data_IF_864550182972
#
_entry.id   IF_864550182972
#
_cell.length_a   1.000
_cell.length_b   1.000
_cell.length_c   1.000
_cell.angle_alpha   90.00
_cell.angle_beta   90.00
_cell.angle_gamma   90.00
#
_symmetry.space_group_name_H-M   'P 1'
#
loop_
_entity.id
_entity.type
_entity.pdbx_description
1 polymer ?
#
# COMPACT_ATOMS: atom_id res chain seq x y z
N UNK A 1 -2.17 10.85 -23.26
CA UNK A 1 -2.98 9.69 -23.36
C UNK A 1 -3.84 9.59 -24.33
N UNK A 2 -4.31 8.62 -24.64
CA UNK A 2 -4.55 8.51 -25.52
C UNK A 2 -5.71 7.45 -25.52
N UNK A 3 -7.04 7.26 -25.23
CA UNK A 3 -8.23 6.34 -26.03
C UNK A 3 -8.62 6.09 -27.52
N UNK A 4 -7.82 4.89 -27.38
CA UNK A 4 -8.61 4.22 -28.75
C UNK A 4 -9.01 3.21 -29.21
N UNK A 5 -10.07 3.70 -30.04
CA UNK A 5 -11.59 3.04 -30.64
C UNK A 5 -10.53 1.11 -31.35
N UNK A 6 -10.88 0.16 -30.18
CA UNK A 6 -10.56 -0.80 -30.77
C UNK A 6 -10.87 -1.17 -32.18
N UNK A 7 -9.83 -1.73 -32.71
CA UNK A 7 -9.59 -2.47 -34.13
C UNK A 7 -10.26 -3.94 -34.28
N UNK A 8 -10.56 -4.56 -33.36
CA UNK A 8 -10.64 -6.07 -33.70
C UNK A 8 -12.45 -5.84 -32.31
N UNK A 9 -13.00 -4.87 -31.87
CA UNK A 9 -14.33 -4.86 -31.61
C UNK A 9 -14.86 -3.27 -31.08
N UNK A 10 -16.71 -3.73 -30.58
CA UNK A 10 -16.71 -2.31 -30.37
C UNK A 10 -16.52 -1.74 -28.74
N UNK A 11 -15.47 -2.23 -27.96
CA UNK A 11 -14.81 -1.89 -26.82
C UNK A 11 -13.78 -0.68 -27.30
N UNK A 12 -13.38 0.27 -26.17
CA UNK A 12 -12.90 1.09 -26.03
C UNK A 12 -11.52 0.58 -25.49
N UNK A 13 -10.18 0.98 -26.28
CA UNK A 13 -8.96 0.40 -25.47
C UNK A 13 -8.20 1.81 -24.73
N UNK A 14 -8.38 1.86 -23.22
CA UNK A 14 -7.44 2.73 -22.95
C UNK A 14 -5.86 2.74 -22.64
N UNK A 15 -4.92 3.09 -22.55
CA UNK A 15 -3.20 3.10 -22.09
C UNK A 15 -3.13 4.03 -21.50
N UNK A 16 -3.20 3.65 -20.27
CA UNK A 16 -2.67 4.66 -19.05
C UNK A 16 -1.38 4.44 -18.52
N UNK A 17 0.00 4.77 -18.34
CA UNK A 17 1.32 4.86 -17.55
C UNK A 17 1.82 3.41 -18.30
N UNK A 18 1.77 3.24 -19.15
CA UNK A 18 2.37 1.59 -20.24
C UNK A 18 1.50 0.98 -19.65
N UNK A 19 0.58 0.10 -19.18
CA UNK A 19 -0.87 -0.71 -19.07
C UNK A 19 -1.76 -0.28 -19.84
N UNK A 20 -1.89 -0.95 -20.17
CA UNK A 20 -3.04 -1.42 -21.33
C UNK A 20 -4.07 -2.17 -20.96
N UNK A 21 -5.79 -1.96 -21.60
CA UNK A 21 -6.88 -2.62 -21.03
C UNK A 21 -7.93 -2.22 -21.18
N UNK A 22 -9.38 -2.58 -21.10
CA UNK A 22 -10.28 -2.78 -21.72
C UNK A 22 -11.21 -1.97 -20.81
N UNK A 23 -11.86 -0.56 -20.93
CA UNK A 23 -12.96 -0.16 -19.96
C UNK A 23 -14.45 -0.78 -20.39
N UNK A 24 -14.48 -1.21 -19.26
CA UNK A 24 -16.44 -1.82 -19.48
C UNK A 24 -17.08 -1.25 -18.09
N UNK A 25 -18.50 -1.85 -18.20
CA UNK A 25 -19.19 -1.50 -17.08
C UNK A 25 -19.19 -1.49 -15.68
N UNK A 26 -18.22 -2.15 -15.44
CA UNK A 26 -17.43 -2.67 -14.02
C UNK A 26 -16.51 -1.52 -13.39
N UNK A 27 -15.91 -0.44 -14.08
CA UNK A 27 -15.10 -0.02 -13.59
C UNK A 27 -16.10 1.67 -13.21
N UNK A 28 -15.51 2.15 -12.32
CA UNK A 28 -15.82 3.18 -11.51
C UNK A 28 -15.50 4.70 -12.26
N UNK A 29 -16.24 5.44 -13.11
CA UNK A 29 -16.24 6.95 -13.04
C UNK A 29 -15.29 7.89 -12.33
N UNK A 30 -14.90 8.65 -12.91
CA UNK A 30 -14.50 9.80 -11.99
C UNK A 30 -14.95 10.43 -10.61
N UNK A 31 -16.15 10.73 -11.13
CA UNK A 31 -17.59 11.23 -10.76
C UNK A 31 -18.03 10.45 -9.65
N UNK A 32 -17.66 9.25 -9.95
CA UNK A 32 -18.38 8.05 -8.65
C UNK A 32 -17.20 7.84 -7.69
N UNK A 33 -16.18 8.23 -7.85
CA UNK A 33 -15.18 7.92 -6.66
C UNK A 33 -15.27 9.40 -5.78
N UNK A 34 -16.00 10.24 -5.94
CA UNK A 34 -16.34 11.71 -5.24
C UNK A 34 -16.76 11.10 -3.69
N UNK A 35 -17.85 9.86 -4.20
CA UNK A 35 -18.56 9.21 -2.55
C UNK A 35 -17.50 8.52 -1.59
N UNK A 36 -16.49 8.06 -2.26
CA UNK A 36 -14.99 7.89 -1.76
C UNK A 36 -13.91 8.94 -0.96
N UNK A 37 -13.87 9.99 -1.87
CA UNK A 37 -13.14 10.74 -1.51
C UNK A 37 -13.92 11.17 -0.12
N UNK A 38 -14.93 11.56 0.02
CA UNK A 38 -15.41 12.13 1.06
C UNK A 38 -15.93 11.90 2.19
N UNK A 39 -16.12 9.79 1.66
CA UNK A 39 -16.22 9.17 3.51
C UNK A 39 -14.44 8.82 4.06
N UNK A 40 -14.39 8.59 5.30
CA UNK A 40 -13.37 7.96 5.69
C UNK A 40 -13.83 7.97 7.40
N UNK A 41 -12.60 6.60 7.77
CA UNK A 41 -13.14 6.01 8.83
C UNK A 41 -13.31 6.90 10.40
N UNK A 42 -14.69 7.37 10.34
CA UNK A 42 -15.32 7.97 11.67
C UNK A 42 -15.01 7.48 12.68
N UNK A 43 -15.16 5.98 12.78
CA UNK A 43 -14.87 5.60 14.00
C UNK A 43 -13.99 5.05 14.67
N UNK A 44 -13.16 5.16 14.03
CA UNK A 44 -11.49 5.43 14.46
C UNK A 44 -11.39 6.72 14.84
N UNK A 45 -11.85 7.50 14.39
CA UNK A 45 -11.56 9.08 14.54
C UNK A 45 -12.38 9.32 16.02
N UNK A 46 -14.07 8.91 16.04
CA UNK A 46 -14.38 9.22 17.74
C UNK A 46 -13.44 8.66 18.60
N UNK A 47 -12.81 7.22 18.42
CA UNK A 47 -12.32 6.54 19.00
C UNK A 47 -10.79 7.48 19.85
N UNK A 48 -10.27 8.29 18.81
CA UNK A 48 -8.96 8.24 18.56
C UNK A 48 -9.21 9.60 19.32
N UNK A 49 -10.43 10.81 19.60
CA UNK A 49 -10.51 11.46 20.19
C UNK A 49 -10.77 11.48 21.82
N UNK A 50 -11.69 10.36 21.84
CA UNK A 50 -11.73 10.11 23.44
C UNK A 50 -10.25 8.92 23.92
N UNK A 51 -9.93 8.36 23.75
CA UNK A 51 -8.33 7.78 24.08
C UNK A 51 -7.48 9.00 24.44
N UNK A 52 -7.42 10.67 23.49
CA UNK A 52 -7.11 11.17 23.64
C UNK A 52 -7.31 12.45 25.02
N UNK A 53 -8.63 12.34 25.33
CA UNK A 53 -9.26 12.91 26.25
C UNK A 53 -8.47 12.09 27.77
N UNK A 54 -8.95 10.44 27.51
CA UNK A 54 -8.69 9.90 28.32
C UNK A 54 -6.64 10.20 28.96
N UNK A 55 -5.72 10.24 28.13
CA UNK A 55 -4.26 10.71 27.91
C UNK A 55 -4.57 11.59 28.79
N UNK A 56 -4.96 12.99 28.26
CA UNK A 56 -4.73 13.83 29.38
C UNK A 56 -5.33 13.90 30.76
N UNK A 57 -6.58 13.07 31.17
CA UNK A 57 -7.24 12.88 32.31
C UNK A 57 -5.93 12.13 33.12
N UNK A 58 -5.39 11.40 32.82
CA UNK A 58 -4.24 10.41 33.50
C UNK A 58 -3.24 11.92 33.64
N UNK A 59 -3.01 11.86 35.48
CA UNK A 59 -1.83 13.24 35.62
C UNK A 59 -0.16 12.56 35.94
N UNK A 60 -0.43 11.50 34.73
CA UNK A 60 1.48 10.37 34.66
C UNK A 60 2.19 11.81 33.50
N UNK A 61 3.51 12.10 33.73
CA UNK A 61 4.23 13.12 33.26
C UNK A 61 4.21 13.44 31.72
N UNK A 62 4.22 15.14 30.94
CA UNK A 62 4.20 15.35 30.13
C UNK A 62 5.55 15.13 29.01
N UNK A 63 6.00 14.01 29.42
CA UNK A 63 7.03 13.74 28.37
C UNK A 63 7.05 12.74 27.44
N UNK A 64 5.62 12.05 27.62
CA UNK A 64 5.55 10.51 26.51
C UNK A 64 4.25 10.34 25.76
N UNK A 65 3.77 11.64 25.31
CA UNK A 65 2.14 11.51 24.92
C UNK A 65 2.13 11.15 23.62
N UNK A 66 3.53 10.71 22.79
CA UNK A 66 3.37 9.66 21.63
C UNK A 66 4.34 8.20 22.24
N UNK A 67 4.26 7.71 23.56
CA UNK A 67 4.95 6.25 24.39
C UNK A 67 3.98 5.88 24.40
N UNK A 68 2.70 6.00 24.88
CA UNK A 68 1.24 5.49 25.09
C UNK A 68 0.57 4.83 23.93
N UNK A 69 0.91 3.37 24.00
CA UNK A 69 0.48 2.58 22.39
C UNK A 69 -0.82 2.71 22.60
N UNK A 70 -1.66 3.73 21.37
CA UNK A 70 -2.81 3.86 21.50
C UNK A 70 -3.84 2.70 21.69
N UNK A 71 -3.71 1.41 21.01
CA UNK A 71 -3.75 0.25 20.61
C UNK A 71 -3.82 -0.67 22.75
N UNK A 72 -3.28 -0.33 23.54
CA UNK A 72 -3.06 -0.41 24.70
C UNK A 72 -4.29 -0.22 25.91
N UNK A 73 -4.23 1.32 25.58
CA UNK A 73 -5.33 1.99 25.65
C UNK A 73 -6.54 1.71 25.26
N UNK A 74 -7.03 1.68 24.40
CA UNK A 74 -8.15 1.05 23.94
C UNK A 74 -8.26 -0.50 24.10
N UNK A 75 -6.98 -1.42 24.29
CA UNK A 75 -7.68 -2.85 24.96
C UNK A 75 -7.89 -2.55 26.18
N UNK A 76 -7.40 -1.52 27.11
CA UNK A 76 -7.54 -1.19 28.63
C UNK A 76 -9.26 -0.79 28.64
N UNK A 77 -9.70 0.44 27.60
CA UNK A 77 -10.81 1.25 27.90
C UNK A 77 -12.15 0.89 27.37
N UNK A 78 -11.98 -0.13 25.80
CA UNK A 78 -13.40 -0.73 25.23
C UNK A 78 -14.36 -0.62 26.20
N UNK A 79 -14.66 -1.21 27.35
CA UNK A 79 -15.63 -1.17 27.54
C UNK A 79 -16.02 0.66 28.50
N UNK A 80 -15.58 1.02 28.21
CA UNK A 80 -15.97 2.44 29.03
C UNK A 80 -16.80 3.30 28.27
N UNK A 81 -16.63 3.09 26.69
CA UNK A 81 -17.82 4.19 26.02
C UNK A 81 -18.01 3.16 24.38
N UNK A 82 -19.41 3.49 24.27
CA UNK A 82 -20.20 2.37 23.32
C UNK A 82 -19.21 2.71 22.07
N UNK A 83 -18.30 3.83 21.60
CA UNK A 83 -17.65 3.60 20.43
C UNK A 83 -15.86 3.03 20.17
N UNK A 84 -15.75 3.22 21.57
CA UNK A 84 -14.35 2.18 21.46
C UNK A 84 -14.82 0.47 21.89
N UNK A 85 -16.14 0.51 22.23
CA UNK A 85 -16.75 -1.01 22.20
C UNK A 85 -16.85 -1.58 20.61
N UNK A 86 -17.45 -0.53 19.89
CA UNK A 86 -18.06 -0.57 18.48
C UNK A 86 -16.60 -1.35 17.94
N UNK A 87 -15.72 0.12 17.84
CA UNK A 87 -13.94 -0.18 17.45
C UNK A 87 -13.55 -1.46 17.75
N UNK A 88 -13.51 -2.16 19.12
CA UNK A 88 -12.60 -2.80 19.92
C UNK A 88 -13.65 -4.90 19.11
N UNK A 89 -14.97 -4.43 19.04
CA UNK A 89 -15.38 -5.59 18.71
C UNK A 89 -15.01 -5.59 16.63
N UNK A 90 -15.15 -4.76 16.40
CA UNK A 90 -14.59 -5.08 14.67
C UNK A 90 -13.60 -4.97 14.28
N UNK A 91 -12.78 -4.99 15.14
CA UNK A 91 -11.18 -5.23 15.22
C UNK A 91 -11.09 -6.64 15.37
N UNK A 92 -11.75 -7.43 16.28
CA UNK A 92 -11.48 -8.50 16.82
C UNK A 92 -12.52 -9.80 16.37
N UNK A 93 -13.40 -9.49 15.11
CA UNK A 93 -14.34 -10.14 14.66
C UNK A 93 -14.02 -10.80 13.69
N UNK A 94 -13.55 -11.75 13.39
CA UNK A 94 -13.10 -12.39 11.60
C UNK A 94 -14.44 -12.37 11.30
N UNK A 95 -14.46 -11.91 9.85
CA UNK A 95 -15.60 -12.13 9.00
C UNK A 95 -15.55 -13.61 8.26
N UNK A 96 -16.93 -13.73 7.87
CA UNK A 96 -16.99 -14.98 7.53
C UNK A 96 -16.77 -15.46 6.25
N UNK A 97 -16.24 -14.69 5.72
CA UNK A 97 -15.43 -15.13 4.19
C UNK A 97 -13.93 -15.04 4.75
N UNK A 98 -13.53 -15.32 5.62
CA UNK A 98 -11.68 -15.57 5.94
C UNK A 98 -11.96 -16.84 5.91
N UNK A 99 -10.99 -17.58 4.89
CA UNK A 99 -10.55 -19.02 4.95
C UNK A 99 -9.02 -18.55 5.11
N UNK A 100 -8.56 -19.10 6.53
CA UNK A 100 -7.46 -19.14 7.05
C UNK A 100 -6.08 -20.19 6.75
N UNK A 101 -6.65 -21.09 5.56
CA UNK A 101 -5.69 -21.85 4.47
C UNK A 101 -5.28 -20.86 3.37
N UNK A 102 -6.60 -20.04 2.77
CA UNK A 102 -6.15 -19.40 1.83
C UNK A 102 -4.86 -17.96 2.15
N UNK A 103 -5.54 -17.44 3.70
CA UNK A 103 -4.52 -16.25 3.45
C UNK A 103 -2.91 -16.87 4.35
N UNK A 104 -2.93 -18.37 4.14
CA UNK A 104 -1.60 -18.58 4.12
C UNK A 104 -1.11 -18.72 3.18
N UNK A 105 -1.75 -19.54 1.50
CA UNK A 105 -1.19 -19.58 0.71
C UNK A 105 -0.84 -18.14 -0.13
N UNK A 106 -1.39 -16.78 0.19
CA UNK A 106 -1.59 -15.66 0.02
C UNK A 106 -0.20 -15.19 0.46
N UNK A 107 0.07 -15.18 1.50
CA UNK A 107 1.31 -15.10 2.28
C UNK A 107 2.71 -16.07 2.02
N UNK A 108 2.60 -17.42 1.24
CA UNK A 108 2.94 -17.95 0.93
C UNK A 108 3.66 -17.43 -0.49
N UNK A 109 2.64 -16.69 -1.43
CA UNK A 109 3.40 -15.98 -2.91
C UNK A 109 3.99 -14.50 -2.42
N UNK A 110 3.89 -14.06 -1.12
CA UNK A 110 5.22 -12.61 -1.21
C UNK A 110 6.56 -13.63 -0.77
N UNK A 111 6.47 -14.83 0.07
CA UNK A 111 7.62 -15.02 0.31
C UNK A 111 8.64 -15.84 -0.77
N UNK A 112 7.49 -16.83 -1.78
CA UNK A 112 8.02 -17.01 -2.93
C UNK A 112 8.85 -16.18 -3.76
N UNK A 113 8.13 -14.84 -3.93
CA UNK A 113 8.58 -13.78 -4.69
C UNK A 113 8.84 -12.71 -4.07
N UNK A 114 9.47 -12.64 -2.61
CA UNK A 114 10.04 -11.87 -2.13
C UNK A 114 10.98 -10.61 -2.29
N UNK A 115 11.94 -11.15 -3.10
CA UNK A 115 12.37 -9.93 -4.37
C UNK A 115 11.67 -9.47 -5.44
N UNK A 116 11.15 -10.11 -6.10
CA UNK A 116 10.33 -9.23 -7.53
C UNK A 116 8.87 -8.27 -6.44
N UNK A 117 8.30 -8.60 -5.37
CA UNK A 117 7.62 -8.24 -4.72
C UNK A 117 7.72 -7.06 -3.99
N UNK A 118 9.09 -7.41 -3.42
CA UNK A 118 9.82 -6.09 -2.58
C UNK A 118 10.57 -4.92 -3.38
N UNK A 119 10.49 -5.70 -4.70
CA UNK A 119 10.92 -4.16 -5.76
C UNK A 119 9.96 -3.78 -6.55
N UNK A 120 8.85 -4.44 -6.58
CA UNK A 120 7.81 -3.66 -6.88
C UNK A 120 7.01 -2.79 -5.66
N UNK A 121 6.82 -2.95 -4.38
CA UNK A 121 6.78 -2.47 -3.13
C UNK A 121 6.99 -1.03 -3.21
N UNK A 122 8.42 -1.12 -3.42
CA UNK A 122 9.94 -0.20 -2.99
C UNK A 122 9.93 1.19 -4.52
N UNK A 123 9.95 0.72 -5.62
CA UNK A 123 9.62 0.68 -6.60
C UNK A 123 8.44 1.65 -7.53
N UNK A 124 7.56 0.72 -7.68
CA UNK A 124 6.57 0.91 -8.10
C UNK A 124 5.57 1.88 -7.11
N UNK A 125 5.56 0.79 -6.06
CA UNK A 125 3.98 1.31 -5.22
C UNK A 125 4.23 2.71 -4.37
N UNK A 126 5.82 2.65 -3.33
CA UNK A 126 6.02 3.72 -2.66
C UNK A 126 6.35 4.54 -3.89
N UNK A 127 7.64 4.74 -4.41
CA UNK A 127 8.21 5.90 -5.64
C UNK A 127 7.27 6.29 -6.57
N UNK A 128 6.52 4.95 -7.52
CA UNK A 128 5.36 5.48 -8.44
C UNK A 128 4.18 5.82 -7.71
N UNK A 129 3.76 5.56 -6.30
CA UNK A 129 2.79 6.22 -5.81
C UNK A 129 2.37 7.87 -5.83
N UNK A 130 3.50 8.14 -5.55
CA UNK A 130 3.95 9.52 -5.29
C UNK A 130 3.42 10.22 -6.29
N UNK A 131 3.12 9.95 -7.63
CA UNK A 131 2.76 10.73 -8.70
C UNK A 131 0.71 10.67 -8.41
N UNK A 132 0.41 10.13 -7.23
CA UNK A 132 -0.59 9.94 -6.95
C UNK A 132 -1.57 11.25 -6.78
N UNK A 133 -2.80 11.58 -6.49
CA UNK A 133 -3.30 13.18 -6.55
C UNK A 133 -3.02 13.59 -5.44
N UNK A 134 -3.29 12.49 -4.00
CA UNK A 134 -3.90 13.27 -2.96
C UNK A 134 -2.47 12.32 -1.81
N UNK A 135 -2.41 11.66 -2.22
CA UNK A 135 -1.78 10.63 -1.24
C UNK A 135 -0.01 11.55 -0.43
N UNK A 136 0.33 12.08 -1.94
CA UNK A 136 1.20 12.82 -1.84
C UNK A 136 1.78 14.52 -0.43
N UNK A 137 0.40 14.82 -0.87
CA UNK A 137 -0.42 15.92 -0.01
C UNK A 137 -0.38 15.86 1.54
N UNK A 138 -0.99 14.36 1.63
CA UNK A 138 -1.16 14.32 3.12
C UNK A 138 0.37 13.63 3.58
N UNK A 139 0.74 12.97 2.97
CA UNK A 139 2.41 12.66 3.30
C UNK A 139 3.11 14.06 3.42
N UNK A 140 3.54 15.13 2.77
CA UNK A 140 3.89 16.16 3.14
C UNK A 140 3.72 16.88 4.69
N UNK A 141 2.51 16.86 4.91
CA UNK A 141 2.15 17.47 5.93
C UNK A 141 2.37 17.01 6.91
N UNK A 142 2.60 15.68 6.78
CA UNK A 142 3.12 14.74 8.14
C UNK A 142 5.20 15.37 8.32
N UNK A 143 5.70 15.86 7.54
CA UNK A 143 7.15 15.78 7.40
C UNK A 143 7.87 14.17 7.64
N UNK A 144 7.04 13.24 7.51
CA UNK A 144 7.62 12.03 7.23
C UNK A 144 8.56 11.50 6.61
N UNK A 145 8.64 12.11 4.88
CA UNK A 145 9.54 12.12 4.02
C UNK A 145 10.27 13.17 3.92
N UNK A 146 10.99 13.52 4.94
CA UNK A 146 12.06 14.51 4.69
C UNK A 146 13.41 13.84 4.74
N UNK A 147 14.01 13.84 3.47
CA UNK A 147 15.72 13.29 3.20
C UNK A 147 15.97 12.38 4.94
N UNK A 148 15.96 13.16 5.55
CA UNK A 148 16.88 12.53 7.19
C UNK A 148 16.00 11.34 8.04
N UNK A 149 14.49 11.36 8.07
CA UNK A 149 13.80 10.51 8.16
C UNK A 149 12.86 9.77 7.74
N UNK A 150 12.89 9.65 6.08
CA UNK A 150 12.30 9.02 5.04
C UNK A 150 12.68 7.54 5.76
N UNK A 151 14.42 7.05 5.40
CA UNK A 151 15.09 5.80 6.01
C UNK A 151 13.94 4.91 6.88
N UNK A 152 13.84 5.93 8.06
CA UNK A 152 13.21 5.23 9.08
C UNK A 152 11.99 5.13 9.05
N UNK A 153 11.18 5.58 8.51
CA UNK A 153 9.63 5.08 8.15
C UNK A 153 9.58 4.27 6.83
N UNK A 154 10.62 4.09 5.69
CA UNK A 154 10.54 3.11 4.85
C UNK A 154 10.92 1.78 5.63
N UNK A 155 11.60 1.92 6.20
CA UNK A 155 12.04 0.48 7.74
C UNK A 155 10.67 -0.19 8.32
N UNK A 156 9.44 1.15 8.91
CA UNK A 156 8.82 0.66 9.70
C UNK A 156 7.40 0.31 8.53
N UNK A 157 7.65 0.32 7.50
CA UNK A 157 6.62 0.17 6.57
C UNK A 157 7.20 -1.26 6.08
N UNK A 158 8.37 -1.49 5.70
CA UNK A 158 8.67 -2.91 5.26
C UNK A 158 8.95 -3.54 6.47
N UNK A 159 8.57 -3.34 7.67
CA UNK A 159 8.67 -4.46 9.15
C UNK A 159 7.08 -5.03 8.84
N UNK A 160 6.11 -3.59 8.62
CA UNK A 160 4.49 -4.22 8.66
C UNK A 160 4.34 -4.92 7.47
N UNK A 161 5.38 -4.66 6.39
CA UNK A 161 5.30 -5.89 5.89
C UNK A 161 5.49 -7.71 6.10
N UNK A 162 6.16 -7.44 6.50
CA UNK A 162 6.70 -8.61 7.36
C UNK A 162 5.61 -9.10 8.14
N UNK A 163 5.46 -8.41 9.09
CA UNK A 163 4.40 -8.82 10.29
C UNK A 163 2.95 -9.53 9.22
N UNK A 164 2.26 -8.86 8.23
CA UNK A 164 1.39 -9.19 7.79
C UNK A 164 1.66 -9.98 7.08
N UNK A 165 2.60 -10.24 6.69
CA UNK A 165 3.07 -11.68 5.56
C UNK A 165 3.76 -12.65 6.07
N UNK A 166 3.66 -12.81 7.20
CA UNK A 166 4.36 -13.61 8.31
C UNK A 166 4.05 -15.06 7.97
N UNK A 167 2.74 -15.47 8.88
CA UNK A 167 1.85 -16.30 8.35
C UNK A 167 0.62 -16.22 9.02
N UNK A 168 -0.49 -17.46 9.39
CA UNK A 168 -1.79 -17.35 9.32
C UNK A 168 -2.34 -16.84 10.94
N UNK A 169 -1.17 -17.42 11.49
CA UNK A 169 -1.50 -16.82 12.53
C UNK A 169 -1.39 -15.48 13.56
N UNK A 170 -0.49 -14.81 12.76
CA UNK A 170 -0.23 -13.41 12.73
C UNK A 170 -1.11 -12.93 12.15
N UNK A 171 -2.70 -13.21 11.41
CA UNK A 171 -3.31 -11.91 11.37
C UNK A 171 -4.36 -12.71 11.91
N UNK A 172 -4.68 -13.35 13.12
CA UNK A 172 -5.75 -13.75 13.87
C UNK A 172 -5.86 -12.87 15.19
N UNK A 173 -6.58 -12.39 15.44
CA UNK A 173 -7.60 -11.21 16.50
C UNK A 173 -5.87 -11.33 17.62
N UNK A 174 -5.22 -10.17 17.80
CA UNK A 174 -3.86 -10.33 18.97
C UNK A 174 -2.59 -10.76 17.78
N UNK A 175 -2.43 -11.60 16.47
CA UNK A 175 -1.23 -11.80 16.03
C UNK A 175 -0.57 -10.84 15.94
N UNK A 176 0.31 -10.62 15.78
CA UNK A 176 1.66 -9.68 15.33
C UNK A 176 0.86 -8.66 13.98
N UNK A 177 0.41 -9.30 12.78
CA UNK A 177 0.31 -8.94 11.48
C UNK A 177 -1.34 -8.03 12.05
N UNK A 178 -2.34 -8.46 12.41
CA UNK A 178 -3.80 -8.00 13.28
C UNK A 178 -3.06 -6.67 14.06
N UNK A 179 -2.18 -6.63 14.93
CA UNK A 179 -2.03 -5.99 15.87
C UNK A 179 -1.42 -4.47 15.13
N UNK A 180 -0.50 -4.93 14.15
CA UNK A 180 0.52 -4.27 13.53
C UNK A 180 -1.07 -3.36 12.54
N UNK A 181 -2.20 -3.36 11.83
CA UNK A 181 -3.09 -3.39 11.00
C UNK A 181 -3.84 -2.47 11.75
N UNK A 182 -4.08 -2.71 13.23
CA UNK A 182 -4.92 -2.17 13.88
C UNK A 182 -4.16 -0.57 14.77
N UNK A 183 -2.88 -0.75 15.09
CA UNK A 183 -2.27 0.69 15.26
C UNK A 183 -1.69 1.51 14.07
N UNK A 184 -1.96 1.11 12.95
CA UNK A 184 -1.56 1.85 11.81
C UNK A 184 -3.20 2.57 11.56
N UNK A 185 -4.39 2.01 11.60
CA UNK A 185 -5.73 2.23 11.69
C UNK A 185 -5.42 3.23 12.79
N UNK A 186 -5.45 3.25 14.22
CA UNK A 186 -5.43 4.39 14.99
C UNK A 186 -4.21 5.30 14.13
N UNK A 187 -3.61 5.08 14.23
CA UNK A 187 -1.81 6.10 13.50
C UNK A 187 -2.69 6.82 12.32
N UNK A 188 -3.46 6.56 11.53
CA UNK A 188 -3.90 7.16 10.76
C UNK A 188 -5.22 8.21 10.85
N UNK A 189 -5.83 7.42 11.57
CA UNK A 189 -7.05 8.42 12.34
C UNK A 189 -6.30 9.94 13.24
N UNK A 190 -5.37 9.22 14.19
CA UNK A 190 -4.85 10.29 14.80
C UNK A 190 -4.29 11.37 13.39
N UNK A 191 -3.59 11.13 12.64
CA UNK A 191 -3.01 12.14 11.46
C UNK A 191 -3.95 12.64 10.92
N UNK A 192 -4.96 11.84 10.18
CA UNK A 192 -6.62 12.73 10.30
C UNK A 192 -7.01 13.81 10.63
N UNK A 193 -7.38 13.65 12.16
CA UNK A 193 -7.76 14.78 12.85
C UNK A 193 -6.45 15.90 13.28
N UNK A 194 -5.12 15.26 13.31
CA UNK A 194 -4.24 16.39 13.50
C UNK A 194 -4.10 17.14 12.19
N UNK A 195 -4.33 17.07 10.78
CA UNK A 195 -4.33 17.86 9.74
C UNK A 195 -5.69 18.38 9.26
N UNK A 196 -6.74 17.81 9.76
CA UNK A 196 -7.95 18.57 9.56
C UNK A 196 -8.10 19.86 10.65
N UNK A 197 -7.74 19.55 11.69
CA UNK A 197 -7.43 20.61 12.96
C UNK A 197 -6.30 21.96 12.77
N UNK A 198 -5.50 21.54 12.16
CA UNK A 198 -4.41 22.45 11.58
C UNK A 198 -5.36 23.23 10.53
N UNK A 199 -5.80 22.14 9.53
CA UNK A 199 -6.33 23.39 8.12
C UNK A 199 -7.59 23.97 8.74
N UNK A 200 -8.19 23.46 9.95
CA UNK A 200 -9.34 24.38 10.34
C UNK A 200 -8.75 26.12 11.21
N UNK A 201 -7.48 25.99 11.65
CA UNK A 201 -6.86 26.67 11.88
C UNK A 201 -6.46 27.83 11.20
N UNK A 202 -5.72 27.24 9.66
CA UNK A 202 -5.01 27.83 8.66
C UNK A 202 -6.05 26.84 7.21
N UNK A 203 -6.46 27.71 6.47
CA UNK A 203 -7.06 26.83 5.37
C UNK A 203 -6.50 26.87 4.17
N UNK A 204 -4.99 27.51 4.41
CA UNK A 204 -3.85 26.98 3.37
C UNK A 204 -3.07 25.92 3.40
N UNK A 205 -3.22 25.17 5.07
CA UNK A 205 -2.26 24.42 5.45
C UNK A 205 -2.96 23.13 4.78
N UNK A 206 -4.35 22.92 3.93
CA UNK A 206 -3.97 21.86 3.26
C UNK A 206 -5.84 22.17 2.85
N UNK A 207 -6.11 22.09 1.22
CA UNK A 207 -7.39 21.88 0.15
C UNK A 207 -8.28 20.90 0.54
N UNK A 208 -8.63 20.85 1.77
CA UNK A 208 -10.26 19.82 1.80
C UNK A 208 -11.35 20.25 0.67
N UNK A 209 -10.92 20.58 -0.12
CA UNK A 209 -12.14 21.09 -0.78
C UNK A 209 -11.57 19.85 -2.42
N UNK A 210 -10.17 20.52 -3.02
CA UNK A 210 -9.53 19.72 -4.19
C UNK A 210 -9.05 17.97 -3.41
N UNK A 211 -9.12 18.09 -2.20
CA UNK A 211 -7.94 16.39 -2.01
C UNK A 211 -9.18 15.67 -0.80
N UNK A 212 -10.27 16.19 -0.18
CA UNK A 212 -11.31 15.71 0.45
C UNK A 212 -10.68 15.71 1.72
N UNK A 213 -10.94 15.35 2.76
CA UNK A 213 -10.31 14.77 4.49
C UNK A 213 -9.36 13.90 3.82
N UNK A 214 -7.98 14.07 4.99
CA UNK A 214 -6.58 12.97 4.44
C UNK A 214 -7.19 11.60 5.29
N UNK A 215 -6.46 11.25 4.48
CA UNK A 215 -7.00 9.58 4.64
C UNK A 215 -7.97 8.79 4.33
N UNK A 216 -8.39 9.64 3.17
CA UNK A 216 -10.40 9.01 3.07
C UNK A 216 -9.95 7.42 2.67
N UNK A 217 -11.77 7.22 2.53
CA UNK A 217 -11.41 5.80 1.93
C UNK A 217 -10.92 5.58 0.36
N UNK A 218 -10.65 6.40 -0.43
CA UNK A 218 -10.37 6.34 -1.66
C UNK A 218 -8.40 6.38 -1.65
N UNK A 219 -8.75 7.10 -0.46
CA UNK A 219 -6.73 7.34 -0.71
C UNK A 219 -6.71 5.81 0.04
N UNK A 220 -6.66 5.33 1.70
CA UNK A 220 -6.72 4.48 1.87
C UNK A 220 -6.92 3.39 1.14
N UNK A 221 -7.51 2.66 0.04
CA UNK A 221 -7.87 1.86 -0.43
C UNK A 221 -6.79 1.73 -1.82
N UNK A 222 -6.92 3.10 -2.40
CA UNK A 222 -5.70 2.76 -3.05
C UNK A 222 -4.13 2.52 -2.28
N UNK A 223 -4.41 2.93 -1.45
CA UNK A 223 -2.44 3.02 -0.47
C UNK A 223 -2.59 1.05 -0.96
N UNK A 224 -3.66 0.58 -0.33
CA UNK A 224 -3.38 -1.26 -0.05
C UNK A 224 -3.84 -1.92 -1.39
N UNK A 225 -4.09 -1.04 -2.25
CA UNK A 225 -3.77 -1.40 -3.88
C UNK A 225 -2.65 -1.10 -3.93
N UNK A 226 -2.27 -0.90 -3.70
CA UNK A 226 -0.78 -0.87 -4.05
C UNK A 226 0.24 -1.83 -3.42
N UNK A 227 0.08 -2.13 -2.26
CA UNK A 227 0.65 -3.07 -1.69
C UNK A 227 -0.18 -4.74 -2.51
N UNK A 228 -1.54 -4.97 -3.35
CA UNK A 228 -1.86 -5.83 -3.76
C UNK A 228 -2.27 -5.85 -5.20
N UNK A 229 -3.36 -5.05 -5.71
CA UNK A 229 -3.48 -5.28 -6.92
C UNK A 229 -2.24 -4.55 -8.01
N UNK A 230 -1.89 -3.80 -7.36
CA UNK A 230 -1.01 -3.12 -8.42
C UNK A 230 0.19 -4.12 -8.50
N UNK A 231 1.09 -4.97 -7.35
CA UNK A 231 1.71 -5.80 -7.32
C UNK A 231 1.83 -7.11 -8.46
N UNK A 232 0.05 -7.51 -8.44
CA UNK A 232 0.11 -8.63 -9.29
C UNK A 232 -0.15 -8.55 -10.60
N UNK A 233 -0.49 -7.30 -11.07
CA UNK A 233 -0.90 -6.75 -12.28
C UNK A 233 0.12 -5.78 -13.15
N UNK A 234 0.84 -5.03 -12.12
CA UNK A 234 1.55 -4.29 -13.04
C UNK A 234 3.56 -4.49 -12.51
N UNK A 235 3.28 -4.89 -11.04
CA UNK A 235 4.62 -5.15 -10.07
C UNK A 235 5.17 -6.09 -11.24
N UNK A 236 4.56 -7.46 -10.63
CA UNK A 236 5.07 -8.54 -11.03
C UNK A 236 5.20 -9.10 -12.83
N UNK A 237 4.22 -8.28 -13.56
CA UNK A 237 4.40 -8.88 -15.13
C UNK A 237 5.50 -8.04 -15.74
N UNK A 238 5.67 -6.81 -14.99
CA UNK A 238 6.64 -5.94 -15.69
C UNK A 238 8.20 -6.14 -15.42
N UNK A 239 8.10 -7.65 -14.70
CA UNK A 239 9.58 -8.40 -14.04
C UNK A 239 9.54 -9.69 -15.19
N UNK A 240 8.05 -10.04 -15.85
CA UNK A 240 8.03 -11.05 -16.55
C UNK A 240 7.39 -12.26 -15.24
N UNK A 241 6.66 -12.05 -14.31
CA UNK A 241 6.07 -12.78 -13.54
C UNK A 241 4.90 -12.67 -13.48
N UNK A 242 3.93 -14.53 -13.52
CA UNK A 242 2.99 -14.01 -14.04
C UNK A 242 2.07 -15.10 -13.21
N UNK A 243 1.25 -14.47 -11.97
CA UNK A 243 0.33 -15.04 -11.15
C UNK A 243 -0.47 -16.34 -11.95
N UNK A 244 -0.89 -17.47 -11.28
CA UNK A 244 -1.81 -18.19 -11.41
C UNK A 244 -3.17 -17.52 -11.16
N UNK A 245 -4.21 -17.74 -11.86
CA UNK A 245 -5.69 -17.35 -11.26
C UNK A 245 -5.98 -17.67 -9.46
N UNK A 246 -5.41 -18.64 -9.42
CA UNK A 246 -5.69 -19.25 -7.91
C UNK A 246 -5.00 -18.43 -6.95
N UNK A 247 -3.50 -18.19 -7.39
CA UNK A 247 -2.33 -17.59 -6.30
C UNK A 247 -2.90 -15.79 -6.13
N UNK A 248 -3.54 -15.72 -7.16
CA UNK A 248 -3.79 -13.87 -7.33
C UNK A 248 -5.68 -13.66 -6.32
N UNK A 249 -6.65 -14.78 -6.08
CA UNK A 249 -7.82 -14.50 -5.55
C UNK A 249 -7.02 -14.93 -4.32
N UNK A 250 -6.20 -15.80 -3.58
CA UNK A 250 -5.26 -16.17 -2.57
C UNK A 250 -4.85 -14.50 -2.06
N UNK A 251 -3.49 -14.08 -2.89
CA UNK A 251 -3.01 -12.86 -2.61
C UNK A 251 -4.02 -11.54 -2.15
N UNK A 252 -5.09 -11.58 -3.31
CA UNK A 252 -6.23 -10.84 -2.83
C UNK A 252 -7.06 -10.96 -1.36
N UNK A 253 -7.23 -11.77 -1.44
CA UNK A 253 -7.97 -12.41 0.17
C UNK A 253 -7.05 -12.25 1.44
N UNK A 254 -5.61 -12.16 1.59
CA UNK A 254 -5.05 -11.31 2.35
C UNK A 254 -5.01 -10.24 2.74
N UNK A 255 -5.11 -9.22 1.50
CA UNK A 255 -5.17 -7.79 1.87
C UNK A 255 -6.48 -7.42 1.71
N UNK A 256 -7.65 -7.94 1.58
CA UNK A 256 -8.96 -7.85 1.57
C UNK A 256 -9.34 -8.03 3.27
N UNK A 257 -8.54 -9.05 3.70
CA UNK A 257 -8.20 -8.85 5.33
C UNK A 257 -7.36 -7.95 5.92
N UNK A 258 -6.46 -7.27 5.20
CA UNK A 258 -5.95 -6.07 5.85
C UNK A 258 -6.95 -4.95 5.91
N UNK A 259 -7.11 -4.96 4.97
CA UNK A 259 -8.81 -3.76 4.58
C UNK A 259 -9.50 -3.68 5.54
N UNK A 260 -9.99 -4.36 5.90
CA UNK A 260 -11.00 -4.96 6.73
C UNK A 260 -10.59 -4.50 8.31
N UNK A 261 -9.29 -5.29 8.95
CA UNK A 261 -8.66 -4.65 9.78
C UNK A 261 -8.59 -2.94 9.82
N UNK A 262 -7.81 -2.42 8.89
CA UNK A 262 -7.68 -1.32 8.50
C UNK A 262 -9.16 -0.14 8.57
N UNK A 263 -10.23 -0.83 8.51
CA UNK A 263 -11.47 0.05 8.32
C UNK A 263 -11.55 0.59 6.92
N UNK A 264 -11.08 -0.29 5.72
CA UNK A 264 -11.19 0.77 4.67
C UNK A 264 -12.16 -0.85 3.74
N UNK A 265 -12.40 0.39 2.70
CA UNK A 265 -13.92 -0.90 1.94
C UNK A 265 -13.01 -1.63 0.95
N UNK A 266 -13.83 -3.13 1.77
CA UNK A 266 -13.22 -4.32 0.89
C UNK A 266 -13.74 -4.78 -0.14
N UNK A 267 -14.97 -4.21 -0.84
CA UNK A 267 -15.85 -4.77 -1.90
C UNK A 267 -14.68 -4.88 -2.77
N UNK A 268 -13.87 -4.21 -3.66
CA UNK A 268 -13.53 -4.12 -4.54
C UNK A 268 -12.25 -5.12 -4.32
N UNK A 269 -11.95 -5.73 -3.42
CA UNK A 269 -10.99 -6.81 -3.26
C UNK A 269 -11.47 -8.48 -3.07
N UNK A 270 -12.84 -8.37 -3.67
CA UNK A 270 -13.89 -9.44 -3.03
C UNK A 270 -13.45 -10.51 -3.80
N UNK A 271 -13.07 -10.62 -4.91
CA UNK A 271 -12.26 -11.55 -5.98
C UNK A 271 -11.05 -10.59 -6.77
N UNK A 272 -10.25 -11.32 -7.25
CA UNK A 272 -8.91 -10.96 -7.90
C UNK A 272 -9.59 -10.25 -9.15
N UNK A 273 -10.86 -10.34 -9.97
CA UNK A 273 -11.23 -9.88 -10.98
C UNK A 273 -11.64 -8.81 -10.59
N UNK A 274 -13.00 -8.75 -9.71
CA UNK A 274 -12.95 -7.12 -9.19
C UNK A 274 -11.93 -6.40 -8.79
N UNK A 275 -10.76 -6.76 -7.88
CA UNK A 275 -9.29 -6.08 -7.82
C UNK A 275 -8.72 -5.89 -8.52
N UNK A 276 -8.78 -6.17 -9.76
CA UNK A 276 -8.21 -6.07 -11.19
C UNK A 276 -9.26 -4.83 -12.36
N UNK A 277 -9.82 -4.80 -11.89
CA UNK A 277 -11.17 -3.82 -12.49
C UNK A 277 -10.89 -2.56 -11.71
N UNK A 278 -10.36 -2.74 -10.13
CA UNK A 278 -10.16 -1.72 -9.42
C UNK A 278 -9.03 -0.88 -9.71
N UNK A 279 -7.69 -1.89 -10.04
CA UNK A 279 -6.70 -1.56 -10.39
C UNK A 279 -6.66 -0.31 -11.88
N UNK A 280 -7.24 -0.84 -12.74
CA UNK A 280 -7.65 -0.03 -14.19
C UNK A 280 -8.27 1.27 -13.73
N UNK A 281 -9.11 1.17 -12.88
CA UNK A 281 -10.20 2.61 -12.64
C UNK A 281 -9.03 3.21 -11.81
N UNK A 282 -8.35 2.68 -10.80
CA UNK A 282 -7.35 3.62 -10.25
C UNK A 282 -6.47 4.36 -11.14
N UNK A 283 -5.41 3.10 -12.14
CA UNK A 283 -4.53 4.06 -13.02
C UNK A 283 -4.92 5.52 -13.55
N UNK A 284 -6.51 5.29 -13.92
CA UNK A 284 -7.24 6.20 -14.56
C UNK A 284 -7.64 7.38 -13.84
N UNK A 285 -8.00 7.27 -13.13
CA UNK A 285 -8.29 8.41 -12.00
C UNK A 285 -7.39 9.10 -10.80
N UNK A 286 -6.47 8.24 -10.72
CA UNK A 286 -5.69 8.85 -9.40
C UNK A 286 -4.15 8.87 -9.73
N UNK A 287 -3.83 9.49 -10.69
CA UNK A 287 -2.10 9.43 -10.85
C UNK A 287 -2.51 11.37 -11.97
N UNK A 288 -2.01 12.04 -11.36
CA UNK A 288 -1.57 13.72 -11.54
C UNK A 288 -0.03 14.12 -10.78
N UNK A 289 0.87 13.46 -11.50
CA UNK A 289 2.08 13.91 -10.89
C UNK A 289 2.33 15.15 -10.43
N UNK A 290 2.84 15.81 -9.13
CA UNK A 290 2.89 17.33 -8.90
C UNK A 290 4.31 17.44 -8.51
N UNK A 291 4.48 18.76 -8.52
CA UNK A 291 5.98 18.80 -7.68
C UNK A 291 5.96 18.19 -6.53
N UNK A 292 4.84 18.14 -5.66
CA UNK A 292 5.17 17.70 -4.05
C UNK A 292 5.33 16.21 -4.35
N UNK A 293 5.11 15.32 -5.36
CA UNK A 293 4.90 14.21 -5.51
C UNK A 293 6.68 14.07 -5.80
N UNK A 294 6.88 14.77 -7.09
CA UNK A 294 8.30 15.06 -7.36
C UNK A 294 9.34 15.17 -6.59
N UNK A 295 8.95 16.16 -5.34
CA UNK A 295 10.31 16.49 -4.47
C UNK A 295 10.13 15.02 -3.52
N UNK A 296 8.88 14.52 -3.21
CA UNK A 296 9.14 13.14 -2.21
C UNK A 296 9.53 12.02 -2.82
N UNK A 297 9.93 11.59 -4.30
CA UNK A 297 10.16 10.86 -4.95
C UNK A 297 12.04 10.88 -4.78
N UNK A 298 11.93 11.96 -5.04
CA UNK A 298 13.24 12.77 -5.26
C UNK A 298 14.08 12.18 -3.43
N UNK A 299 13.70 12.26 -2.73
CA UNK A 299 13.70 12.30 -1.13
C UNK A 299 13.97 10.99 -0.96
N UNK A 300 13.17 9.77 -1.63
CA UNK A 300 13.04 8.65 -1.23
C UNK A 300 14.67 7.98 -1.61
N UNK A 301 14.54 8.49 -3.08
CA UNK A 301 16.07 7.86 -3.78
C UNK A 301 17.06 8.40 -2.82
N UNK A 302 17.18 9.82 -2.57
CA UNK A 302 18.23 10.10 -1.77
C UNK A 302 18.56 8.84 -0.21
N UNK A 303 17.43 8.89 0.87
CA UNK A 303 17.16 8.38 1.80
C UNK A 303 17.71 7.23 1.77
N UNK A 304 17.57 6.59 0.50
CA UNK A 304 18.11 4.77 0.43
C UNK A 304 19.23 4.58 -0.45
N UNK A 305 19.87 5.51 -1.58
CA UNK A 305 21.11 5.25 -2.31
C UNK A 305 22.15 5.08 -1.13
N UNK A 306 23.24 3.74 -1.53
CA UNK A 306 23.93 3.38 -1.32
C UNK A 306 23.95 2.77 0.32
N UNK A 307 22.64 2.72 0.83
CA UNK A 307 22.28 2.37 1.94
C UNK A 307 21.62 0.68 2.56
N UNK A 308 22.48 0.01 3.00
CA UNK A 308 22.27 -1.15 3.37
C UNK A 308 20.11 -1.42 3.67
N UNK A 309 19.93 -2.50 3.67
CA UNK A 309 20.54 -3.62 3.20
C UNK A 309 21.03 -3.93 1.90
N UNK A 310 20.49 -3.10 1.19
CA UNK A 310 20.32 -3.72 -0.77
C UNK A 310 21.79 -2.68 -1.09
N UNK A 311 22.29 -1.70 -0.66
CA UNK A 311 23.43 -0.42 -0.64
C UNK A 311 23.44 -0.26 -2.54
N UNK A 312 22.15 0.00 -3.01
CA UNK A 312 21.92 -0.32 -4.37
C UNK A 312 22.30 1.45 -4.88
N UNK A 313 22.82 1.81 -5.97
CA UNK A 313 23.49 2.64 -6.55
C UNK A 313 21.91 3.74 -7.12
N UNK A 314 22.39 4.94 -7.20
CA UNK A 314 20.93 5.79 -7.34
C UNK A 314 20.33 5.32 -9.09
N UNK A 315 21.25 5.05 -9.88
CA UNK A 315 20.81 4.92 -11.50
C UNK A 315 20.60 3.53 -11.53
N UNK A 316 21.05 2.63 -10.01
CA UNK A 316 20.21 1.10 -10.25
C UNK A 316 18.76 1.34 -9.86
N UNK A 317 18.60 2.42 -8.58
CA UNK A 317 17.15 2.76 -8.53
C UNK A 317 16.42 3.11 -9.60
N UNK A 318 17.19 4.04 -9.88
CA UNK A 318 16.16 5.13 -11.29
C UNK A 318 15.85 4.17 -12.19
N UNK A 319 16.81 3.03 -13.17
CA UNK A 319 16.42 1.92 -14.27
C UNK A 319 15.26 0.99 -13.25
N UNK A 320 15.33 0.76 -11.78
CA UNK A 320 14.30 0.02 -11.50
C UNK A 320 12.59 0.57 -11.30
N UNK A 321 13.14 1.46 -11.27
CA UNK A 321 11.23 2.26 -10.93
C UNK A 321 11.27 3.00 -12.26
N UNK A 322 11.71 3.28 -13.10
CA UNK A 322 11.50 3.27 -14.62
C UNK A 322 11.29 1.74 -15.63
N UNK A 323 11.46 0.69 -15.34
CA UNK A 323 11.10 -0.72 -15.54
C UNK A 323 9.48 -0.54 -14.98
N UNK A 324 9.50 -0.79 -13.69
CA UNK A 324 8.57 -1.21 -12.80
C UNK A 324 7.29 -0.02 -13.00
N UNK A 325 7.65 1.32 -13.48
CA UNK A 325 6.55 2.76 -13.62
C UNK A 325 6.40 2.61 -15.45
N UNK A 326 6.81 2.08 -15.89
CA UNK A 326 6.84 2.89 -17.15
C UNK A 326 7.52 3.76 -17.32
N UNK A 327 8.06 4.18 -18.83
CA UNK A 327 8.84 5.52 -19.10
C UNK A 327 7.57 6.85 -19.05
N UNK A 328 6.59 6.79 -19.18
CA UNK A 328 5.43 7.68 -18.82
C UNK A 328 5.53 8.16 -17.98
N UNK A 329 5.04 7.76 -16.78
CA UNK A 329 5.02 7.67 -15.49
C UNK A 329 6.33 8.54 -14.95
N UNK A 330 7.35 7.86 -15.43
CA UNK A 330 9.20 8.30 -14.81
C UNK A 330 9.37 9.40 -15.53
N UNK A 331 8.82 9.49 -16.63
CA UNK A 331 9.25 10.89 -17.61
C UNK A 331 8.52 11.95 -16.76
N UNK A 332 6.94 12.10 -16.28
CA UNK A 332 6.17 12.91 -15.46
C UNK A 332 7.33 13.36 -13.79
N UNK A 333 7.62 12.21 -13.45
CA UNK A 333 8.03 12.25 -12.17
C UNK A 333 9.64 12.58 -12.40
N UNK A 334 10.24 12.82 -13.33
CA UNK A 334 11.87 13.54 -13.40
C UNK A 334 12.78 12.64 -12.89
N UNK A 335 12.48 10.78 -12.99
CA UNK A 335 13.07 10.46 -12.73
C UNK A 335 14.43 10.53 -13.95
N UNK A 336 15.21 10.03 -14.10
CA UNK A 336 16.52 9.97 -15.40
C UNK A 336 16.76 8.57 -15.42
N UNK A 337 16.61 9.06 -17.61
CA UNK A 337 16.82 7.98 -18.63
C UNK A 337 17.55 6.71 -17.79
N UNK A 338 17.52 5.93 -18.40
CA UNK A 338 18.78 4.51 -18.06
C UNK A 338 19.48 4.67 -19.56
N UNK A 339 20.67 4.16 -18.65
CA UNK A 339 21.87 4.31 -19.70
C UNK A 339 22.03 3.09 -20.18
N UNK A 340 22.56 2.41 -21.23
CA UNK A 340 22.51 1.33 -21.75
C UNK A 340 23.12 0.07 -20.41
N UNK A 341 24.17 0.29 -19.98
CA UNK A 341 24.33 -0.63 -19.16
C UNK A 341 23.60 -0.96 -18.18
N UNK A 342 22.67 0.09 -17.57
CA UNK A 342 21.73 -0.31 -16.37
C UNK A 342 20.53 -1.20 -17.19
N UNK A 343 20.02 -0.77 -18.58
CA UNK A 343 19.46 -1.28 -19.07
C UNK A 343 19.41 -3.00 -19.47
N UNK A 344 20.72 -3.17 -19.86
CA UNK A 344 21.10 -4.96 -19.93
C UNK A 344 21.20 -5.10 -18.54
N UNK A 345 21.33 -4.58 -17.26
CA UNK A 345 21.29 -5.09 -15.94
C UNK A 345 19.92 -5.79 -15.52
N UNK A 346 18.82 -4.64 -15.76
CA UNK A 346 17.34 -4.58 -15.75
C UNK A 346 17.19 -5.90 -16.59
N UNK A 347 17.73 -6.09 -18.13
CA UNK A 347 17.01 -7.77 -18.49
C UNK A 347 17.76 -8.94 -17.95
N UNK A 348 18.86 -8.51 -17.51
CA UNK A 348 19.61 -9.65 -16.70
C UNK A 348 18.95 -10.40 -15.69
N UNK A 349 18.19 -9.02 -14.47
CA UNK A 349 17.26 -9.51 -13.49
C UNK A 349 16.30 -10.11 -13.85
N UNK A 350 15.51 -9.57 -14.77
CA UNK A 350 14.28 -9.65 -15.44
C UNK A 350 14.09 -11.26 -15.42
N UNK A 351 15.65 -11.85 -16.51
CA UNK A 351 15.99 -13.16 -16.74
C UNK A 351 16.03 -14.02 -15.44
N UNK A 352 16.64 -13.50 -14.84
CA UNK A 352 16.92 -14.54 -13.57
C UNK A 352 15.83 -15.03 -12.82
N UNK A 353 14.76 -13.62 -12.29
CA UNK A 353 13.42 -13.73 -11.58
C UNK A 353 12.57 -14.83 -12.41
N UNK A 354 12.46 -14.49 -13.82
CA UNK A 354 11.78 -15.43 -14.45
C UNK A 354 12.11 -16.62 -14.22
N UNK A 355 13.32 -17.19 -14.56
CA UNK A 355 13.75 -18.36 -14.42
C UNK A 355 13.54 -18.84 -12.79
N UNK A 356 13.68 -18.24 -12.26
CA UNK A 356 13.54 -18.72 -10.49
C UNK A 356 11.96 -19.34 -10.28
N UNK A 357 10.97 -18.31 -10.72
CA UNK A 357 9.46 -17.92 -10.63
C UNK A 357 8.86 -19.48 -10.99
N UNK A 358 9.91 -19.93 -12.54
CA UNK A 358 9.58 -20.87 -13.46
C UNK A 358 9.60 -21.96 -12.93
N UNK A 359 11.04 -22.10 -11.75
CA UNK A 359 11.62 -23.56 -10.98
C UNK A 359 11.17 -23.81 -10.42
N UNK A 360 10.49 -22.60 -9.13
CA UNK A 360 10.32 -22.85 -7.60
C UNK A 360 8.89 -23.63 -7.76
N UNK A 361 7.87 -23.16 -9.11
CA UNK A 361 6.83 -23.62 -9.02
C UNK A 361 6.55 -24.89 -9.27
N UNK A 362 7.66 -25.75 -9.80
CA UNK A 362 7.68 -26.76 -10.19
C UNK A 362 8.48 -27.84 -9.37
N UNK A 363 8.91 -27.65 -8.66
CA UNK A 363 9.40 -28.37 -7.17
C UNK A 363 9.00 -27.66 -5.69
N UNK A 364 7.36 -27.97 -5.38
CA UNK A 364 7.04 -27.70 -3.97
C UNK A 364 8.14 -28.22 -2.98
N UNK A 365 8.67 -29.24 -3.09
CA UNK A 365 9.52 -29.20 -1.83
C UNK A 365 10.28 -28.18 -1.47
N UNK A 366 11.20 -27.61 -2.48
CA UNK A 366 12.08 -26.67 -2.69
C UNK A 366 11.77 -25.01 -2.33
N UNK A 367 9.83 -24.85 -2.66
CA UNK A 367 9.35 -23.51 -2.26
C UNK A 367 9.13 -23.94 -0.91
N UNK A 368 8.70 -24.67 -0.59
CA UNK A 368 8.30 -25.15 1.02
C UNK A 368 9.37 -24.92 2.05
N UNK A 369 10.80 -25.10 1.24
CA UNK A 369 11.82 -24.96 1.94
C UNK A 369 12.77 -23.54 2.44
N UNK A 370 12.15 -22.91 0.87
CA UNK A 370 13.12 -21.93 0.83
C UNK A 370 12.20 -20.61 1.85
N UNK A 371 10.89 -20.74 1.40
CA UNK A 371 9.50 -20.28 2.58
C UNK A 371 10.10 -20.37 4.00
N UNK A 372 10.52 -21.66 4.54
CA UNK A 372 10.71 -22.21 5.87
C UNK A 372 11.87 -21.12 6.09
N UNK A 373 12.90 -21.77 5.37
CA UNK A 373 14.24 -20.74 5.76
C UNK A 373 13.80 -18.52 5.83
N UNK A 374 13.24 -18.32 4.92
CA UNK A 374 12.97 -16.70 5.20
C UNK A 374 12.24 -16.42 6.54
N UNK A 375 11.25 -17.87 6.91
CA UNK A 375 10.59 -17.30 7.95
C UNK A 375 11.50 -17.84 9.29
N UNK A 376 12.36 -18.44 9.61
CA UNK A 376 13.03 -18.84 10.52
C UNK A 376 14.45 -17.53 10.98
N UNK A 377 14.90 -17.08 9.85
CA UNK A 377 15.84 -16.35 9.90
C UNK A 377 17.04 -17.33 9.75
N UNK A 378 18.62 -16.99 9.57
CA UNK A 378 19.93 -17.27 9.29
C UNK A 378 20.12 -17.52 10.88
#
# INVERSE_FOLDING_TARGET
MAVRKNTKGDGKEYHYWDYTFEWTDKHMAANELNSWILKYDSLADNCNEILTKLMHSSHSDAGNIFKRDSYALLQENHESDTKLSELWTQINTVPDWVDWAQIQRGQDIYWRYLIPISNALTYQSLLGGLGAIRVGETIARTGGFGAQVVRRRLLETFQYTLQVNSNAEGMKPGGKGHLACVRVRLLHSAVRLKIMSLAAQDPTYYDMHKYGPPINDLDSFGTIHTFSSAVIWQGLPRQGIYLSNQDAEDYIALWRLVAYYMGVPTEPFKTAAAAKVAHEWLLVNEFAPSDTGRMLARNIVIGLENTGPAYASKEYMDAMARLLNGDRLSDELHIPRTSLYYRLLMWGYCYWVQLQARTIQKIPFIDRFLIALMLTGP
#
